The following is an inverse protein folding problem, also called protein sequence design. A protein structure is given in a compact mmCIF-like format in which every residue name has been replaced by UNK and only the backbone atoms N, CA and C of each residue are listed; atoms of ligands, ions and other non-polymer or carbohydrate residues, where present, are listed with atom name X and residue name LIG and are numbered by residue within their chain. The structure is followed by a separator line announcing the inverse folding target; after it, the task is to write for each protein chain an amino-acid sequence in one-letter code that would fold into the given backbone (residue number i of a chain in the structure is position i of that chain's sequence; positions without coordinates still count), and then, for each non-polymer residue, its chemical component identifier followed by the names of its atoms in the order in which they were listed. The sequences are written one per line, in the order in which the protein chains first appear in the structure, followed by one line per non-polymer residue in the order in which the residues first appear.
data_IF_879698964987
#
_entry.id   IF_879698964987
#
_cell.length_a   1.000
_cell.length_b   1.000
_cell.length_c   1.000
_cell.angle_alpha   90.00
_cell.angle_beta   90.00
_cell.angle_gamma   90.00
#
_symmetry.space_group_name_H-M   'P 1'
#
loop_
_entity.id
_entity.type
_entity.pdbx_description
1 polymer ?
#
# COMPACT_ATOMS: atom_id res chain seq x y z
N UNK A 1 -3.21 12.15 16.02
CA UNK A 1 -3.91 11.42 14.96
C UNK A 1 -2.98 13.27 13.96
N UNK A 2 -2.37 13.06 13.12
CA UNK A 2 -2.28 14.17 12.54
C UNK A 2 -2.60 14.73 11.73
N UNK A 3 -2.79 15.79 11.52
CA UNK A 3 -3.81 16.96 10.86
C UNK A 3 -3.19 17.09 9.41
N UNK A 4 -4.19 17.40 8.53
CA UNK A 4 -4.09 17.20 6.84
C UNK A 4 -3.23 18.09 6.26
N UNK A 5 -2.66 19.32 7.00
CA UNK A 5 -1.46 19.81 6.41
C UNK A 5 -0.21 18.63 7.06
N UNK A 6 -0.13 18.10 8.12
CA UNK A 6 1.07 17.93 7.93
C UNK A 6 1.24 16.29 7.57
N UNK A 7 0.13 15.54 7.36
CA UNK A 7 -0.24 14.37 6.66
C UNK A 7 0.48 14.89 4.55
N UNK A 8 -0.16 16.17 4.12
CA UNK A 8 0.46 16.94 3.12
C UNK A 8 2.36 16.41 3.04
N UNK A 9 2.35 17.18 3.93
CA UNK A 9 4.28 17.09 3.92
C UNK A 9 4.67 15.88 3.96
N UNK A 10 3.90 14.98 4.67
CA UNK A 10 4.46 13.66 5.03
C UNK A 10 4.12 13.03 3.52
N UNK A 11 3.52 13.29 2.93
CA UNK A 11 3.01 12.44 1.38
C UNK A 11 3.92 13.64 0.50
N UNK A 12 4.10 14.56 0.13
CA UNK A 12 5.23 15.23 -0.96
C UNK A 12 7.14 14.42 -0.12
N UNK A 13 7.31 14.78 1.22
CA UNK A 13 8.43 13.85 1.03
C UNK A 13 8.74 12.53 1.16
N UNK A 14 7.23 11.75 1.28
CA UNK A 14 7.42 10.09 0.82
C UNK A 14 8.08 9.84 -0.60
N UNK A 15 7.18 10.96 -1.66
CA UNK A 15 7.19 10.74 -2.80
C UNK A 15 8.65 10.99 -3.63
N UNK A 16 9.59 12.44 -2.37
CA UNK A 16 10.68 12.35 -2.51
C UNK A 16 11.89 11.25 -2.51
N UNK A 17 11.33 10.46 -1.24
CA UNK A 17 12.24 9.23 -1.29
C UNK A 17 11.84 8.18 -1.91
N UNK A 18 10.97 7.71 -2.80
CA UNK A 18 10.57 7.01 -3.77
C UNK A 18 11.52 7.19 -5.10
N UNK A 19 11.13 8.43 -5.55
CA UNK A 19 11.94 8.87 -6.56
C UNK A 19 13.86 8.75 -6.04
N UNK A 20 14.12 8.95 -5.34
CA UNK A 20 15.75 8.50 -4.82
C UNK A 20 16.20 7.31 -4.29
N UNK A 21 15.01 6.66 -3.93
CA UNK A 21 15.44 5.36 -3.30
C UNK A 21 15.57 4.53 -5.21
N UNK A 22 14.70 4.67 -6.10
CA UNK A 22 14.72 4.25 -7.36
C UNK A 22 15.29 4.40 -8.07
N UNK A 23 15.75 5.65 -7.98
CA UNK A 23 17.11 6.45 -9.30
C UNK A 23 17.96 6.04 -8.85
N UNK A 24 19.04 5.88 -7.23
CA UNK A 24 19.80 5.04 -6.98
C UNK A 24 20.34 4.20 -6.93
N UNK A 25 19.70 2.85 -7.23
CA UNK A 25 20.08 1.86 -7.92
C UNK A 25 19.47 1.49 -9.11
N UNK A 26 18.69 2.51 -10.01
CA UNK A 26 18.10 2.04 -11.11
C UNK A 26 17.54 1.08 -11.32
N UNK A 27 16.74 1.10 -10.30
CA UNK A 27 15.58 -0.57 -10.28
C UNK A 27 14.30 0.06 -9.03
N UNK A 28 13.22 -0.28 -9.34
CA UNK A 28 11.96 0.08 -8.53
C UNK A 28 10.76 0.08 -9.72
N UNK A 29 9.75 -0.05 -8.81
CA UNK A 29 8.31 0.33 -9.33
C UNK A 29 7.77 1.85 -8.81
N UNK A 30 8.23 2.84 -9.40
CA UNK A 30 7.77 3.97 -8.63
C UNK A 30 6.57 4.36 -9.00
N UNK A 31 5.73 4.28 -10.33
CA UNK A 31 4.79 4.47 -10.47
C UNK A 31 3.33 4.38 -9.81
N UNK A 32 3.29 2.70 -9.30
CA UNK A 32 2.32 2.00 -8.08
C UNK A 32 2.58 3.19 -6.29
N UNK A 33 3.94 3.03 -6.12
CA UNK A 33 4.36 3.65 -5.04
C UNK A 33 3.76 5.33 -5.53
N UNK A 34 4.21 6.19 -6.06
CA UNK A 34 3.73 7.53 -6.14
C UNK A 34 2.10 7.35 -5.97
N UNK A 35 1.43 6.65 -6.82
CA UNK A 35 -0.44 6.48 -6.63
C UNK A 35 -0.50 6.06 -5.64
N UNK A 36 -0.03 5.32 -5.16
CA UNK A 36 -0.78 4.67 -3.44
C UNK A 36 -0.01 5.92 -2.11
N UNK A 37 0.76 6.85 -2.37
CA UNK A 37 1.57 7.79 -1.31
C UNK A 37 0.31 8.26 -0.09
N UNK A 38 -0.57 8.94 -0.98
CA UNK A 38 -2.02 9.73 -0.35
C UNK A 38 -2.08 8.02 0.97
N UNK A 39 -2.80 7.26 0.55
CA UNK A 39 -3.51 6.62 0.76
C UNK A 39 -2.67 5.73 2.38
N UNK A 40 -1.16 5.34 1.80
CA UNK A 40 -0.19 4.78 2.60
C UNK A 40 0.06 5.63 3.84
N UNK A 41 0.27 6.45 3.74
CA UNK A 41 0.65 7.39 4.99
C UNK A 41 -0.73 8.20 5.85
N UNK A 42 -1.85 8.36 4.79
CA UNK A 42 -3.14 8.06 6.13
C UNK A 42 -3.60 7.31 6.52
N UNK A 43 -3.29 6.11 6.20
CA UNK A 43 -3.47 4.84 6.65
C UNK A 43 -2.25 4.63 8.57
N UNK A 44 -1.28 4.95 8.15
CA UNK A 44 0.06 4.63 8.92
C UNK A 44 0.21 5.37 9.65
N UNK A 45 -0.01 6.83 9.81
CA UNK A 45 0.23 7.74 10.07
C UNK A 45 -1.23 8.64 11.06
N UNK A 46 -2.49 8.24 10.67
CA UNK A 46 -3.73 9.16 10.93
C UNK A 46 -4.85 7.53 11.58
N UNK A 47 -4.63 6.61 11.00
CA UNK A 47 -5.74 6.18 11.16
C UNK A 47 -5.64 4.52 11.76
N UNK A 48 -4.62 3.63 11.78
CA UNK A 48 -4.41 2.29 12.10
C UNK A 48 -3.61 2.68 13.63
N UNK A 49 -4.14 2.03 14.70
CA UNK A 49 -4.20 2.10 15.92
C UNK A 49 -2.17 1.24 15.85
N UNK A 50 -0.81 1.67 16.48
CA UNK A 50 0.49 1.00 16.11
C UNK A 50 0.92 1.39 17.14
N UNK A 51 1.28 0.11 17.02
CA UNK A 51 2.61 0.31 18.72
C UNK A 51 4.01 0.18 17.80
N UNK A 52 4.89 1.55 18.65
CA UNK A 52 5.92 1.88 18.06
C UNK A 52 7.10 0.68 18.47
N UNK A 53 6.53 -0.40 19.12
CA UNK A 53 7.35 -1.63 19.30
C UNK A 53 7.14 -2.46 18.54
N UNK A 54 7.42 -2.64 17.46
CA UNK A 54 6.77 -3.58 16.60
C UNK A 54 7.11 -4.98 16.83
N UNK A 55 6.32 -6.05 16.93
CA UNK A 55 6.33 -7.12 17.23
C UNK A 55 5.61 -7.97 16.04
N UNK A 56 6.16 -9.24 15.89
CA UNK A 56 5.45 -9.96 15.03
C UNK A 56 4.58 -10.72 15.03
N UNK A 57 3.96 -10.82 15.96
CA UNK A 57 2.44 -11.56 16.59
C UNK A 57 1.55 -9.91 16.42
N UNK A 58 1.94 -9.00 17.01
CA UNK A 58 1.12 -7.65 16.43
C UNK A 58 -0.18 -8.10 17.29
N UNK A 59 0.11 -8.46 18.90
CA UNK A 59 -1.22 -8.15 19.56
C UNK A 59 -1.51 -6.67 20.06
N UNK A 60 -2.68 -6.32 20.00
CA UNK A 60 -3.53 -5.16 20.71
C UNK A 60 -3.17 -4.09 19.33
N UNK A 61 -2.85 -4.15 18.42
CA UNK A 61 -2.50 -3.29 17.40
C UNK A 61 -3.27 -3.64 16.32
N UNK A 62 -3.44 -3.03 15.17
CA UNK A 62 -4.17 -3.11 13.59
C UNK A 62 -3.06 -3.84 12.82
N UNK A 63 -2.85 -4.36 12.20
CA UNK A 63 -1.68 -4.90 11.17
C UNK A 63 -1.96 -4.95 9.91
N UNK A 64 -0.84 -4.22 9.22
CA UNK A 64 -1.14 -4.22 7.51
C UNK A 64 -0.58 -5.50 6.73
N UNK A 65 -0.99 -5.31 5.87
CA UNK A 65 -0.63 -6.43 4.34
C UNK A 65 -0.19 -6.12 3.08
N UNK A 66 1.33 -5.67 2.99
CA UNK A 66 0.85 -5.45 1.09
C UNK A 66 1.50 -6.65 0.73
N UNK A 67 -0.10 -6.53 -0.05
CA UNK A 67 0.23 -7.60 -1.13
C UNK A 67 0.83 -7.59 -2.43
N UNK A 68 0.56 -6.64 -2.83
CA UNK A 68 1.29 -5.68 -3.89
C UNK A 68 2.76 -5.24 -3.65
N UNK A 69 3.60 -6.22 -3.44
CA UNK A 69 5.06 -6.11 -2.74
C UNK A 69 6.08 -5.16 -3.23
N UNK A 70 5.72 -5.19 -4.93
CA UNK A 70 6.49 -4.21 -5.87
C UNK A 70 6.66 -2.65 -5.48
N UNK A 71 5.32 -2.68 -4.95
CA UNK A 71 5.60 -1.28 -4.36
C UNK A 71 6.21 -0.70 -3.01
N UNK A 72 7.21 -1.60 -2.73
CA UNK A 72 7.99 -1.52 -1.50
C UNK A 72 9.22 0.04 -1.00
N UNK A 73 9.24 0.81 -2.46
CA UNK A 73 9.45 2.22 -1.69
C UNK A 73 8.49 3.19 -1.00
N UNK A 74 7.13 3.25 -1.68
CA UNK A 74 6.41 3.59 -0.80
C UNK A 74 6.42 2.95 0.53
N UNK A 75 6.13 1.90 0.87
CA UNK A 75 5.98 1.09 1.91
C UNK A 75 7.21 1.43 2.68
N UNK A 76 8.43 1.61 2.35
CA UNK A 76 9.52 1.65 3.50
C UNK A 76 9.55 3.51 3.42
N UNK A 77 9.47 3.65 2.98
CA UNK A 77 9.48 5.09 2.84
C UNK A 77 8.41 5.46 4.15
N UNK A 78 7.06 5.40 4.15
CA UNK A 78 6.15 5.24 5.08
C UNK A 78 6.89 4.55 6.48
N UNK A 79 7.00 3.65 6.73
CA UNK A 79 7.52 3.02 7.66
C UNK A 79 8.69 3.68 8.44
N UNK A 80 9.93 4.25 7.47
CA UNK A 80 10.57 4.88 8.11
C UNK A 80 10.56 6.01 9.01
N UNK A 81 9.42 6.85 8.31
CA UNK A 81 9.02 8.22 8.49
C UNK A 81 7.64 7.98 9.83
N UNK A 82 7.82 6.57 9.97
CA UNK A 82 6.71 6.43 10.91
C UNK A 82 7.45 5.86 12.29
N UNK A 83 8.68 5.58 12.24
CA UNK A 83 9.66 5.39 13.15
C UNK A 83 9.91 4.27 13.54
N UNK A 84 9.58 2.92 12.53
CA UNK A 84 10.03 1.95 12.73
C UNK A 84 11.47 1.49 12.57
N UNK A 85 11.73 2.47 11.66
CA UNK A 85 13.81 2.33 11.75
C UNK A 85 14.18 3.58 11.05
N UNK A 86 15.41 3.58 11.18
CA UNK A 86 16.08 4.90 10.75
C UNK A 86 16.06 5.40 9.13
N UNK A 87 15.61 6.73 9.22
CA UNK A 87 15.14 7.05 7.96
C UNK A 87 16.70 7.22 6.55
N UNK A 88 17.51 7.36 7.15
CA UNK A 88 18.57 6.98 6.56
C UNK A 88 19.02 5.81 5.88
N UNK A 89 18.25 4.86 6.69
CA UNK A 89 18.26 3.51 5.78
C UNK A 89 17.74 3.15 4.40
N UNK A 90 16.90 4.43 4.08
CA UNK A 90 16.27 4.52 2.86
C UNK A 90 17.09 4.55 1.65
N UNK A 91 18.49 4.88 1.92
CA UNK A 91 19.85 5.18 1.31
C UNK A 91 19.87 3.75 0.67
N UNK A 92 19.74 2.82 0.64
CA UNK A 92 20.04 1.13 1.20
C UNK A 92 19.30 0.33 0.14
N UNK A 93 18.31 0.96 -0.25
CA UNK A 93 16.82 0.33 -0.95
C UNK A 93 17.64 -0.35 -2.20
N UNK A 94 17.34 -1.66 -2.23
CA UNK A 94 18.27 -2.69 -3.31
C UNK A 94 19.53 -3.15 -3.27
N UNK A 95 20.30 -2.62 -2.40
CA UNK A 95 21.71 -2.71 -1.80
C UNK A 95 21.77 -3.91 -1.69
N UNK A 96 22.75 -4.52 -1.85
CA UNK A 96 23.32 -5.74 -1.30
C UNK A 96 23.63 -6.22 0.34
N UNK A 97 23.24 -6.96 1.22
CA UNK A 97 22.75 -7.13 2.54
C UNK A 97 21.98 -5.84 3.00
N UNK A 98 21.09 -5.43 2.15
CA UNK A 98 20.34 -4.39 3.01
C UNK A 98 18.83 -5.07 3.22
N UNK A 99 18.48 -4.31 4.74
CA UNK A 99 16.81 -4.73 4.56
C UNK A 99 16.29 -4.34 3.88
N UNK A 100 15.87 -3.57 3.23
CA UNK A 100 14.78 -3.28 1.97
C UNK A 100 15.57 -3.65 0.86
N UNK A 101 14.57 -4.50 0.87
CA UNK A 101 14.74 -5.31 -0.44
C UNK A 101 13.59 -5.14 -1.16
N UNK A 102 14.38 -5.04 -2.52
CA UNK A 102 12.97 -5.20 -3.42
C UNK A 102 11.53 -5.14 -3.22
N UNK A 103 11.81 -6.07 -3.36
CA UNK A 103 10.02 -7.06 -2.52
C UNK A 103 10.53 -7.21 -0.58
N UNK A 104 9.38 -6.65 -0.05
CA UNK A 104 9.11 -7.25 1.29
C UNK A 104 9.35 -8.47 1.51
N UNK A 105 10.39 -8.63 2.74
CA UNK A 105 10.70 -10.10 2.64
C UNK A 105 10.66 -10.01 4.50
N UNK A 106 9.79 -10.99 5.45
CA UNK A 106 10.68 -11.00 6.84
C UNK A 106 11.83 -11.73 7.39
N UNK A 107 12.46 -12.43 6.36
CA UNK A 107 13.58 -13.20 6.71
C UNK A 107 14.82 -11.55 7.34
N UNK A 108 14.86 -10.51 6.42
CA UNK A 108 15.33 -9.54 6.76
C UNK A 108 14.95 -8.54 8.00
N UNK A 109 14.34 -9.56 9.11
CA UNK A 109 13.51 -8.40 10.27
C UNK A 109 13.01 -7.37 10.41
N UNK A 110 12.81 -6.74 9.51
CA UNK A 110 12.65 -5.11 9.38
C UNK A 110 11.12 -4.90 9.97
N UNK A 111 11.63 -4.08 10.92
CA UNK A 111 10.14 -3.44 11.56
C UNK A 111 8.90 -2.96 10.79
N UNK A 112 8.03 -3.52 10.86
CA UNK A 112 6.50 -2.77 9.98
C UNK A 112 6.27 -4.41 9.07
N UNK A 113 7.55 -5.07 8.47
CA UNK A 113 7.13 -6.12 7.75
C UNK A 113 6.60 -7.10 8.23
N UNK A 114 5.39 -8.04 7.62
CA UNK A 114 4.55 -9.40 8.71
C UNK A 114 4.19 -10.39 7.48
N UNK A 115 4.56 -9.80 6.28
CA UNK A 115 4.93 -10.70 5.24
C UNK A 115 5.90 -10.71 4.39
N UNK A 116 6.43 -11.62 3.62
CA UNK A 116 7.34 -11.65 2.09
C UNK A 116 6.41 -11.65 1.07
N UNK A 117 5.91 -10.33 0.35
CA UNK A 117 4.98 -10.42 -0.64
C UNK A 117 5.99 -10.21 -1.97
N UNK A 118 5.66 -10.10 -3.05
CA UNK A 118 5.69 -9.79 -4.37
C UNK A 118 5.26 -10.92 -5.51
N UNK A 119 4.76 -11.70 -4.60
CA UNK A 119 3.99 -12.68 -5.69
C UNK A 119 2.81 -12.78 -5.63
N UNK A 120 2.16 -11.89 -6.59
CA UNK A 120 0.90 -11.53 -6.47
C UNK A 120 -0.34 -12.43 -5.62
N UNK A 121 -1.09 -11.98 -5.27
CA UNK A 121 -2.31 -13.01 -5.06
C UNK A 121 -2.01 -13.46 -3.90
N UNK A 122 -0.53 -13.84 -3.08
CA UNK A 122 -0.73 -13.92 -1.93
C UNK A 122 -0.87 -13.35 -0.79
N UNK A 123 -1.13 -11.87 -0.72
CA UNK A 123 -1.29 -11.20 0.83
C UNK A 123 -2.51 -11.11 0.98
N UNK A 124 -3.52 -11.12 0.51
CA UNK A 124 -5.11 -11.43 0.93
C UNK A 124 -5.55 -12.67 1.75
N UNK A 125 -4.55 -13.64 1.55
CA UNK A 125 -5.04 -14.74 2.55
C UNK A 125 -4.38 -14.82 3.17
N UNK A 126 -2.85 -14.56 3.60
CA UNK A 126 -2.55 -14.36 4.92
C UNK A 126 -2.80 -13.15 5.51
N UNK A 127 -3.62 -12.00 5.07
CA UNK A 127 -4.33 -11.15 5.74
C UNK A 127 -5.65 -11.85 6.36
N UNK A 128 -6.50 -12.39 5.90
CA UNK A 128 -7.39 -13.59 6.40
C UNK A 128 -7.40 -14.13 7.25
N UNK A 129 -5.74 -14.75 7.34
CA UNK A 129 -5.11 -16.09 8.18
C UNK A 129 -5.02 -14.69 9.73
N UNK A 130 -4.54 -13.76 9.07
CA UNK A 130 -4.40 -13.05 10.47
C UNK A 130 -5.55 -12.24 11.25
N UNK A 131 -6.32 -11.56 10.16
CA UNK A 131 -7.91 -11.76 11.03
C UNK A 131 -8.70 -12.70 11.45
N UNK A 132 -8.68 -13.61 11.32
CA UNK A 132 -9.39 -15.12 11.78
C UNK A 132 -8.37 -15.37 13.27
N UNK A 133 -6.58 -15.16 13.09
CA UNK A 133 -5.93 -15.50 14.53
C UNK A 133 -6.45 -14.46 15.64
N UNK A 134 -6.79 -13.21 15.03
CA UNK A 134 -7.28 -12.07 15.87
C UNK A 134 -9.00 -12.40 16.68
N UNK A 135 -9.76 -12.72 15.41
CA UNK A 135 -11.09 -13.23 16.28
C UNK A 135 -10.73 -14.18 17.32
N UNK A 136 -10.02 -14.94 16.85
CA UNK A 136 -9.88 -16.45 17.51
C UNK A 136 -9.44 -16.24 19.19
N UNK A 137 -8.47 -14.56 19.24
CA UNK A 137 -8.06 -14.70 20.35
C UNK A 137 -8.43 -13.60 21.03
N UNK A 138 -9.76 -12.97 20.38
CA UNK A 138 -10.71 -12.14 21.11
C UNK A 138 -9.82 -10.30 21.00
N UNK A 139 -9.17 -10.72 20.06
CA UNK A 139 -8.31 -9.06 20.09
C UNK A 139 -9.20 -8.22 18.88
N UNK A 140 -10.03 -7.81 19.52
CA UNK A 140 -10.77 -6.40 18.14
C UNK A 140 -10.21 -5.41 17.39
N UNK A 141 -8.60 -5.75 17.44
CA UNK A 141 -8.12 -4.64 16.35
C UNK A 141 -8.31 -5.37 15.29
N UNK A 142 -7.86 -4.33 13.99
CA UNK A 142 -7.96 -4.65 12.84
C UNK A 142 -7.20 -5.61 11.46
N UNK A 143 -7.50 -5.86 10.63
CA UNK A 143 -6.38 -6.29 9.63
C UNK A 143 -6.64 -5.27 8.34
N UNK A 144 -5.43 -4.48 7.78
CA UNK A 144 -5.20 -4.37 6.57
C UNK A 144 -4.64 -5.02 5.44
N UNK A 145 -5.45 -4.81 4.41
CA UNK A 145 -4.70 -5.17 3.09
C UNK A 145 -5.07 -4.63 1.96
N UNK A 146 -3.42 -4.36 1.13
CA UNK A 146 -3.59 -3.73 -0.13
C UNK A 146 -2.87 -4.12 -0.78
N UNK A 147 -3.98 -4.50 -1.92
CA UNK A 147 -3.52 -5.26 -3.02
C UNK A 147 -3.88 -4.31 -4.79
N UNK A 148 -3.16 -4.52 -5.47
CA UNK A 148 -3.18 -3.95 -7.21
C UNK A 148 -4.88 -4.76 -7.84
N UNK A 149 -5.42 -3.60 -8.84
CA UNK A 149 -6.04 -4.13 -9.74
C UNK A 149 -5.40 -4.93 -10.80
N UNK A 150 -4.14 -4.96 -11.23
CA UNK A 150 -3.31 -5.74 -12.03
C UNK A 150 -3.46 -7.47 -10.84
N UNK A 151 -3.34 -7.09 -10.08
CA UNK A 151 -3.49 -8.14 -8.68
C UNK A 151 -4.70 -9.28 -8.65
N UNK A 152 -5.71 -8.86 -9.22
CA UNK A 152 -7.06 -9.29 -9.52
C UNK A 152 -7.05 -9.87 -10.35
N UNK A 153 -6.22 -9.87 -11.18
CA UNK A 153 -6.01 -11.45 -12.36
C UNK A 153 -5.48 -12.41 -11.90
N UNK A 154 -4.79 -12.49 -10.65
CA UNK A 154 -4.29 -14.11 -10.36
C UNK A 154 -5.78 -14.81 -9.54
N UNK A 155 -6.01 -15.79 -9.62
CA UNK A 155 -7.26 -16.43 -9.25
C UNK A 155 -7.45 -16.79 -8.01
N UNK A 156 -6.19 -17.37 -7.01
CA UNK A 156 -6.62 -17.61 -5.56
C UNK A 156 -6.80 -16.25 -4.82
N UNK A 157 -7.05 -15.06 -5.51
CA UNK A 157 -7.88 -13.59 -5.06
C UNK A 157 -8.84 -13.87 -4.95
N UNK A 158 -9.75 -14.39 -5.52
CA UNK A 158 -11.18 -14.87 -5.31
C UNK A 158 -11.38 -15.84 -4.64
N UNK A 159 -10.43 -16.75 -4.74
CA UNK A 159 -10.65 -17.89 -4.05
C UNK A 159 -10.59 -17.50 -2.50
N UNK A 160 -9.43 -16.86 -1.85
CA UNK A 160 -9.14 -15.85 -0.69
C UNK A 160 -10.73 -14.73 -0.48
N UNK A 161 -11.63 -14.61 -1.41
CA UNK A 161 -12.70 -13.51 -1.40
C UNK A 161 -13.91 -14.61 -1.17
N UNK A 162 -14.03 -15.26 -1.42
CA UNK A 162 -15.16 -16.36 -1.13
C UNK A 162 -14.67 -16.74 0.57
N UNK A 163 -13.89 -17.25 0.75
CA UNK A 163 -13.83 -18.00 1.79
C UNK A 163 -14.08 -16.73 2.82
N UNK A 164 -13.71 -15.54 2.79
CA UNK A 164 -13.07 -14.43 3.69
C UNK A 164 -14.98 -14.31 3.84
N UNK A 165 -15.94 -14.19 2.84
CA UNK A 165 -16.84 -13.70 3.38
C UNK A 165 -17.50 -14.93 3.81
N UNK A 166 -17.79 -16.26 3.17
CA UNK A 166 -18.06 -17.58 4.20
C UNK A 166 -17.58 -17.40 5.63
N UNK A 167 -16.64 -17.43 5.88
CA UNK A 167 -16.21 -17.00 7.27
C UNK A 167 -16.58 -15.86 7.82
N UNK A 168 -17.27 -15.19 7.23
CA UNK A 168 -17.38 -13.65 7.77
C UNK A 168 -16.32 -12.96 8.71
N UNK A 169 -15.13 -12.90 8.24
CA UNK A 169 -14.37 -12.37 8.54
C UNK A 169 -14.39 -10.76 8.38
N UNK A 170 -15.22 -10.22 9.15
CA UNK A 170 -15.67 -8.77 9.41
C UNK A 170 -14.40 -8.07 10.56
N UNK A 171 -13.31 -8.40 10.16
CA UNK A 171 -12.44 -7.69 11.16
C UNK A 171 -11.08 -7.17 9.77
N UNK A 172 -11.73 -7.03 8.92
CA UNK A 172 -10.24 -7.54 7.71
C UNK A 172 -10.83 -5.98 6.64
N UNK A 173 -10.32 -5.29 6.05
CA UNK A 173 -10.53 -4.15 5.75
C UNK A 173 -9.01 -4.17 4.08
N UNK A 174 -9.81 -4.43 3.22
CA UNK A 174 -8.99 -4.83 1.76
C UNK A 174 -9.31 -3.70 1.11
N UNK A 175 -7.78 -3.08 0.26
CA UNK A 175 -7.97 -2.30 -0.15
C UNK A 175 -7.42 -2.40 -1.51
N UNK A 176 -8.15 -2.06 -2.68
CA UNK A 176 -7.65 -2.59 -4.03
C UNK A 176 -7.14 -0.82 -4.58
N UNK A 177 -6.11 -1.25 -5.25
CA UNK A 177 -5.28 0.06 -5.89
C UNK A 177 -6.23 0.11 -7.35
N UNK A 178 -6.58 1.12 -7.83
CA UNK A 178 -7.77 0.93 -9.15
C UNK A 178 -7.17 1.86 -9.66
N UNK A 179 -5.59 1.66 -10.61
CA UNK A 179 -4.84 2.50 -11.18
C UNK A 179 -4.66 2.18 -12.44
N UNK A 180 -5.78 1.63 -12.62
CA UNK A 180 -6.04 0.65 -14.37
C UNK A 180 -4.78 0.56 -14.72
N UNK A 181 -3.93 0.17 -14.36
CA UNK A 181 -2.65 0.21 -15.49
C UNK A 181 -1.58 -1.35 -14.53
N UNK A 182 -0.78 -2.48 -15.25
CA UNK A 182 -0.02 -3.16 -15.03
C UNK A 182 1.07 -3.06 -15.83
N UNK A 183 2.21 -4.39 -15.43
CA UNK A 183 3.52 -3.96 -16.28
C UNK A 183 3.64 -3.53 -17.84
N UNK A 184 2.49 -4.50 -18.74
CA UNK A 184 2.47 -4.73 -19.76
C UNK A 184 1.27 -4.07 -20.11
N UNK A 185 0.73 -3.01 -19.76
CA UNK A 185 -0.44 -1.96 -20.35
C UNK A 185 -1.44 -2.19 -19.48
N UNK A 186 -2.63 -1.46 -20.10
CA UNK A 186 -4.04 -1.33 -18.92
C UNK A 186 -4.22 -2.95 -18.57
N UNK A 187 -4.92 -2.73 -17.58
CA UNK A 187 -5.52 -3.87 -16.86
C UNK A 187 -6.68 -4.27 -17.98
N UNK A 188 -7.27 -3.67 -18.21
CA UNK A 188 -8.64 -3.61 -19.47
C UNK A 188 -7.51 -4.44 -20.61
N UNK A 189 -6.63 -4.18 -21.69
CA UNK A 189 -6.32 -4.75 -22.16
C UNK A 189 -5.35 -5.96 -22.49
N UNK A 190 -5.07 -6.24 -21.10
CA UNK A 190 -4.32 -7.39 -20.85
C UNK A 190 -4.86 -8.53 -20.37
N UNK A 191 -6.07 -8.01 -19.51
CA UNK A 191 -7.32 -8.96 -18.70
C UNK A 191 -8.15 -8.41 -18.07
N UNK A 192 -9.29 -8.10 -18.91
CA UNK A 192 -9.93 -6.62 -18.23
C UNK A 192 -11.12 -7.87 -17.54
N UNK A 193 -10.79 -7.25 -15.80
CA UNK A 193 -11.48 -8.02 -14.75
C UNK A 193 -13.02 -7.45 -14.33
N UNK A 194 -13.45 -6.29 -15.69
CA UNK A 194 -15.34 -6.43 -16.06
C UNK A 194 -15.36 -5.27 -14.66
N UNK A 195 -16.60 -5.56 -13.92
CA UNK A 195 -16.88 -4.70 -12.70
C UNK A 195 -16.59 -5.30 -11.87
N UNK A 196 -15.33 -4.73 -10.97
CA UNK A 196 -14.95 -5.04 -9.64
C UNK A 196 -15.62 -4.94 -8.77
N UNK A 197 -16.29 -4.16 -8.17
CA UNK A 197 -17.47 -3.76 -7.57
C UNK A 197 -18.64 -4.59 -7.18
N UNK A 198 -19.10 -5.12 -8.54
CA UNK A 198 -20.42 -5.92 -8.57
C UNK A 198 -19.57 -7.15 -8.30
N UNK A 199 -18.18 -7.63 -8.43
CA UNK A 199 -18.04 -8.80 -8.24
C UNK A 199 -17.62 -9.30 -6.69
N UNK A 200 -17.10 -8.40 -5.79
CA UNK A 200 -16.46 -8.04 -4.52
C UNK A 200 -18.30 -8.09 -3.77
N UNK A 201 -18.97 -7.36 -4.17
CA UNK A 201 -20.27 -7.59 -3.70
C UNK A 201 -21.31 -9.10 -4.23
N UNK A 202 -21.19 -9.66 -5.16
CA UNK A 202 -21.72 -11.00 -5.62
C UNK A 202 -21.03 -12.14 -4.55
N UNK A 203 -19.49 -11.96 -3.78
CA UNK A 203 -19.05 -12.55 -3.15
C UNK A 203 -19.41 -12.31 -1.97
N UNK A 204 -20.55 -11.37 -1.34
CA UNK A 204 -20.44 -11.02 -0.22
C UNK A 204 -20.04 -10.16 0.75
N UNK A 205 -18.81 -9.59 -0.01
CA UNK A 205 -18.16 -8.22 0.50
C UNK A 205 -18.91 -7.27 0.69
N UNK A 206 -18.91 -6.62 1.64
CA UNK A 206 -19.31 -4.80 1.84
C UNK A 206 -18.29 -3.91 1.15
N UNK A 207 -18.60 -3.08 0.06
CA UNK A 207 -17.61 -1.99 -1.12
C UNK A 207 -17.62 -0.65 -0.73
N UNK A 208 -16.90 -0.21 -0.89
CA UNK A 208 -16.86 1.56 -0.47
C UNK A 208 -15.88 1.74 -1.87
N UNK A 209 -16.72 2.74 -2.43
CA UNK A 209 -15.81 3.33 -3.75
C UNK A 209 -15.05 4.70 -3.10
N UNK A 210 -14.11 4.63 -3.16
CA UNK A 210 -12.92 5.95 -3.07
C UNK A 210 -13.05 6.52 -4.24
N UNK A 211 -13.65 7.59 -4.61
CA UNK A 211 -13.46 8.10 -6.33
C UNK A 211 -12.38 8.92 -6.60
N UNK A 212 -11.56 9.36 -5.69
CA UNK A 212 -10.44 10.21 -5.84
C UNK A 212 -9.61 10.03 -4.47
N UNK A 213 -8.72 8.54 -4.54
CA UNK A 213 -7.48 7.54 -4.29
C UNK A 213 -6.49 8.55 -3.98
N UNK A 214 -6.44 10.06 -4.54
CA UNK A 214 -4.87 10.67 -3.93
C UNK A 214 -5.55 11.79 -3.22
N UNK A 215 -6.93 11.81 -2.54
CA UNK A 215 -7.60 13.02 -1.86
C UNK A 215 -7.69 12.60 -0.85
N UNK A 216 -6.50 12.90 0.75
CA UNK A 216 -6.25 12.91 1.78
C UNK A 216 -7.65 12.48 2.11
N UNK A 217 -8.56 13.59 2.41
CA UNK A 217 -10.16 13.88 2.79
C UNK A 217 -10.42 13.21 2.68
N UNK A 218 -11.33 12.39 0.93
CA UNK A 218 -11.66 11.42 1.02
C UNK A 218 -10.89 10.43 1.34
N UNK A 219 -9.91 9.72 1.25
CA UNK A 219 -9.04 8.58 1.95
C UNK A 219 -9.94 8.32 3.31
N UNK A 220 -9.40 9.92 3.71
CA UNK A 220 -9.91 9.50 5.65
C UNK A 220 -11.34 9.43 5.78
N UNK A 221 -12.35 9.83 5.23
CA UNK A 221 -13.78 9.81 5.05
C UNK A 221 -14.18 8.12 4.62
N UNK A 222 -13.33 7.50 3.83
CA UNK A 222 -14.00 6.50 3.35
C UNK A 222 -13.23 4.89 4.46
N UNK A 223 -12.14 5.32 4.87
CA UNK A 223 -11.39 4.45 6.15
C UNK A 223 -12.41 4.72 7.36
N UNK A 224 -13.01 5.69 7.48
CA UNK A 224 -13.56 5.94 8.50
C UNK A 224 -15.20 5.22 8.51
N UNK A 225 -15.83 5.11 7.36
CA UNK A 225 -16.56 4.49 6.95
C UNK A 225 -16.75 2.97 6.80
N UNK A 226 -15.71 2.34 6.02
CA UNK A 226 -14.99 1.47 6.41
C UNK A 226 -15.11 0.47 7.73
N UNK A 227 -14.57 1.55 8.43
CA UNK A 227 -13.89 0.42 10.21
C UNK A 227 -15.45 0.56 10.46
N UNK A 228 -16.55 1.68 10.70
CA UNK A 228 -18.05 1.57 11.23
C UNK A 228 -18.69 0.07 10.71
N UNK A 229 -18.18 0.18 9.43
CA UNK A 229 -18.64 -1.08 8.58
C UNK A 229 -18.17 -2.91 8.95
N UNK A 230 -17.03 -2.79 10.07
CA UNK A 230 -16.52 -3.93 10.49
C UNK A 230 -17.17 -4.50 11.59
N UNK A 231 -17.04 -5.84 12.10
CA UNK A 231 -17.63 -6.52 12.90
C UNK A 231 -18.97 -6.56 12.81
N UNK A 232 -19.62 -6.48 11.55
CA UNK A 232 -20.96 -6.85 11.24
C UNK A 232 -21.31 -8.22 9.52
N UNK A 233 -20.23 -9.51 10.55
CA UNK A 233 -20.64 -10.25 9.82
C UNK A 233 -20.27 -10.49 8.01
N UNK A 234 -19.08 -9.32 7.63
CA UNK A 234 -18.66 -8.99 6.37
C UNK A 234 -17.42 -8.61 6.01
N UNK A 235 -16.43 -8.94 5.67
CA UNK A 235 -15.53 -8.15 5.02
C UNK A 235 -15.66 -6.93 4.13
N UNK A 236 -15.05 -5.89 4.38
CA UNK A 236 -14.98 -4.87 4.00
C UNK A 236 -13.55 -4.76 2.51
N UNK A 237 -14.37 -3.96 1.62
CA UNK A 237 -13.59 -3.78 0.02
C UNK A 237 -13.59 -2.57 0.37
N UNK A 238 -12.77 -1.40 0.06
CA UNK A 238 -12.19 -0.37 -0.21
C UNK A 238 -11.65 -0.25 -1.87
N UNK A 239 -12.41 0.39 -2.65
CA UNK A 239 -12.09 0.48 -4.51
C UNK A 239 -11.69 1.81 -4.26
N UNK A 240 -10.20 1.58 -4.03
CA UNK A 240 -9.51 3.09 -4.34
C UNK A 240 -9.12 3.49 -5.40
N UNK A 241 -9.50 4.44 -6.45
CA UNK A 241 -9.27 5.19 -7.44
C UNK A 241 -7.90 5.98 -7.55
N UNK A 242 -6.76 5.45 -7.80
CA UNK A 242 -5.61 6.39 -7.81
C UNK A 242 -5.29 6.38 -9.46
N UNK A 243 -4.12 7.58 -9.67
CA UNK A 243 -3.52 7.62 -10.86
C UNK A 243 -2.07 7.26 -10.55
N UNK A 244 -1.77 6.44 -11.52
CA UNK A 244 -0.33 5.72 -11.25
C UNK A 244 0.69 6.82 -11.41
N UNK A 245 1.98 7.15 -10.58
CA UNK A 245 2.98 8.20 -10.99
C UNK A 245 2.41 9.39 -10.30
N UNK A 246 1.27 9.46 -9.22
CA UNK A 246 0.62 10.97 -8.68
C UNK A 246 2.09 11.75 -8.34
N UNK A 247 1.76 13.13 -8.79
CA UNK A 247 2.77 14.32 -8.19
C UNK A 247 3.86 14.34 -9.12
N UNK A 248 4.02 13.24 -9.90
CA UNK A 248 5.14 13.77 -11.15
C UNK A 248 4.55 13.38 -12.17
N UNK A 249 4.16 14.60 -13.35
CA UNK A 249 3.82 15.09 -14.37
C UNK A 249 3.75 13.91 -15.41
N UNK A 250 5.55 13.56 -16.09
CA UNK A 250 5.82 12.94 -16.59
C UNK A 250 5.38 11.24 -16.36
N UNK A 251 5.22 11.11 -15.12
CA UNK A 251 4.68 9.48 -15.08
C UNK A 251 3.58 9.10 -14.70
N UNK A 252 2.10 10.17 -14.93
CA UNK A 252 1.20 10.01 -14.41
C UNK A 252 0.14 9.66 -16.26
N UNK A 253 -0.42 8.80 -15.64
CA UNK A 253 -1.75 8.06 -16.43
C UNK A 253 -0.66 7.12 -17.80
N UNK A 254 0.16 6.55 -17.65
CA UNK A 254 1.12 5.63 -18.40
C UNK A 254 1.80 4.42 -17.51
N UNK A 255 1.51 3.00 -18.32
CA UNK A 255 1.99 2.17 -17.52
C UNK A 255 3.61 1.74 -17.87
N UNK A 256 4.17 2.70 -18.22
CA UNK A 256 5.73 2.95 -18.88
C UNK A 256 6.46 3.10 -17.27
N UNK A 257 6.09 3.82 -16.56
CA UNK A 257 6.81 3.78 -15.15
C UNK A 257 6.20 2.81 -13.82
N UNK A 258 5.48 1.64 -13.90
CA UNK A 258 5.22 0.65 -13.90
C UNK A 258 6.86 0.03 -12.46
N UNK A 259 7.71 -0.40 -13.63
CA UNK A 259 8.53 -0.78 -13.04
C UNK A 259 9.54 -0.16 -14.12
N UNK A 260 9.92 1.30 -14.48
CA UNK A 260 11.02 1.52 -14.83
C UNK A 260 11.97 2.82 -13.66
N UNK A 261 12.88 2.70 -13.77
CA UNK A 261 13.25 4.03 -12.81
C UNK A 261 13.70 5.40 -13.47
N UNK A 262 13.76 6.74 -12.93
CA UNK A 262 13.28 8.24 -13.72
C UNK A 262 15.19 7.95 -13.60
N UNK A 263 16.25 8.70 -15.23
CA UNK A 263 17.40 8.87 -14.92
C UNK A 263 17.57 10.44 -14.14
N UNK A 264 18.60 10.87 -14.05
CA UNK A 264 19.20 11.95 -13.51
C UNK A 264 18.38 13.32 -13.89
N UNK A 265 17.68 13.77 -15.42
CA UNK A 265 17.10 14.96 -15.49
C UNK A 265 15.42 14.49 -14.97
N UNK A 266 15.25 13.66 -14.91
CA UNK A 266 14.09 12.94 -14.68
C UNK A 266 13.52 12.90 -13.27
N UNK A 267 14.88 12.92 -12.02
CA UNK A 267 14.96 12.76 -11.52
C UNK A 267 14.61 14.02 -10.86
N UNK A 268 15.71 15.47 -11.56
CA UNK A 268 15.56 16.45 -11.16
C UNK A 268 14.46 17.12 -11.37
N UNK A 269 13.31 17.13 -12.26
CA UNK A 269 12.18 17.47 -12.66
C UNK A 269 11.16 16.59 -11.70
N UNK A 270 11.07 15.66 -10.87
CA UNK A 270 10.41 14.83 -10.40
C UNK A 270 10.62 15.60 -8.89
N UNK A 271 11.64 15.73 -8.31
CA UNK A 271 12.28 16.43 -7.24
C UNK A 271 11.67 18.15 -6.99
N UNK A 272 11.78 18.47 -7.93
CA UNK A 272 11.17 19.95 -8.23
C UNK A 272 9.58 20.43 -8.26
N UNK A 273 8.91 19.00 -8.61
CA UNK A 273 7.32 19.08 -8.56
C UNK A 273 7.23 18.44 -7.16
N UNK A 274 8.15 18.35 -6.34
CA UNK A 274 7.78 17.79 -4.26
C UNK A 274 8.95 18.31 -4.08
N UNK A 275 8.33 19.82 -3.11
CA UNK A 275 8.81 20.78 -2.35
C UNK A 275 9.69 19.50 -1.13
N UNK A 276 10.68 19.86 -0.71
CA UNK A 276 11.54 19.34 0.11
C UNK A 276 10.59 19.96 1.82
N UNK A 277 10.17 18.97 2.41
CA UNK A 277 9.46 19.49 3.25
C UNK A 277 9.76 19.23 4.80
N UNK A 278 10.14 17.39 5.65
CA UNK A 278 10.61 16.84 6.29
C UNK A 278 12.19 16.95 6.19
N UNK A 279 13.16 17.15 5.31
CA UNK A 279 14.39 17.09 5.69
C UNK A 279 15.09 15.99 4.80
N UNK A 280 16.45 16.14 4.05
CA UNK A 280 16.12 15.12 2.97
C UNK A 280 16.98 14.28 3.76
N UNK A 281 17.20 13.10 3.26
CA UNK A 281 17.86 11.33 3.48
C UNK A 281 19.21 12.24 2.53
N UNK A 282 20.45 11.63 3.16
CA UNK A 282 21.63 11.50 2.12
C UNK A 282 21.86 10.29 1.49
N UNK A 283 21.42 10.14 0.06
CA UNK A 283 21.52 9.61 -1.18
C UNK A 283 22.83 9.34 -1.49
N UNK A 284 24.09 9.52 -0.65
CA UNK A 284 25.07 9.56 -1.51
C UNK A 284 25.90 7.71 -1.38
#
# INVERSE_FOLDING_TARGET
MSDIKTLEKIVVQTRRDILRMVHKVNSGHPGGSLGCTEFMVTLFDSEMKRNKNFSMDGIDEDLFFLSNGHISPVFYSVLARCGYFDVNELNTFRLINSRLQGHPTTHEGLPGVRIASGSLGQGLSVAIGAALSKKLNHDNNLVYCLMGDGELQEGQNWEAIMFASSNKVDNIIATVDLNGQQIDGSTNDVLNLGDIKNKFTAFGWEVIECGDGNNIYEIKDRLKSAKMKCFKDKPICVLLKTVMGNGVDFMMHTHEWHGKAPNDEQLKIGLSQNEETLGAVSYT
#
